data_IF_705757581945
#
_entry.id   IF_705757581945
#
_cell.length_a   1.000
_cell.length_b   1.000
_cell.length_c   1.000
_cell.angle_alpha   90.00
_cell.angle_beta   90.00
_cell.angle_gamma   90.00
#
_symmetry.space_group_name_H-M   'P 1'
#
loop_
_entity.id
_entity.type
_entity.pdbx_description
1 polymer ?
#
# COMPACT_ATOMS: atom_id res chain seq x y z
N UNK A 1 -1.26 28.03 26.44
CA UNK A 1 -0.47 28.05 27.86
C UNK A 1 0.08 26.76 28.64
N UNK A 2 0.94 25.97 28.69
CA UNK A 2 1.18 24.83 28.80
C UNK A 2 0.87 24.42 30.40
N UNK A 3 0.18 23.47 30.49
CA UNK A 3 -0.18 22.98 31.76
C UNK A 3 0.24 23.38 32.70
N UNK A 4 1.46 23.17 32.96
CA UNK A 4 2.41 23.78 34.07
C UNK A 4 2.50 24.61 34.01
N UNK A 5 2.77 25.57 33.60
CA UNK A 5 2.36 27.29 33.24
C UNK A 5 1.28 27.71 34.67
N UNK A 6 0.34 27.64 33.98
CA UNK A 6 -1.10 27.53 34.46
C UNK A 6 -0.99 27.52 35.39
N UNK A 7 -0.28 26.03 36.16
CA UNK A 7 -0.56 25.48 37.52
C UNK A 7 0.84 26.31 38.38
N UNK A 8 1.63 26.62 38.07
CA UNK A 8 2.80 27.49 38.41
C UNK A 8 1.95 29.21 38.46
N UNK A 9 1.25 29.95 38.03
CA UNK A 9 0.79 30.92 37.93
C UNK A 9 -0.24 30.83 38.77
N UNK A 10 -1.02 30.32 39.14
CA UNK A 10 -2.11 29.83 40.71
C UNK A 10 -0.58 29.60 41.87
N UNK A 11 0.34 29.47 41.77
CA UNK A 11 0.90 29.82 42.98
C UNK A 11 1.41 28.14 43.28
N UNK A 12 0.93 27.21 42.75
CA UNK A 12 0.97 25.86 43.30
C UNK A 12 3.20 25.24 43.19
N UNK A 13 3.28 24.78 44.12
CA UNK A 13 5.02 24.15 44.33
C UNK A 13 4.96 23.86 42.68
N UNK A 14 6.40 23.88 42.41
CA UNK A 14 6.88 23.61 41.60
C UNK A 14 6.64 22.13 41.28
N UNK A 15 6.97 21.33 42.72
CA UNK A 15 6.78 19.79 42.70
C UNK A 15 5.95 19.00 42.47
N UNK A 16 4.30 19.71 43.21
CA UNK A 16 2.90 19.40 43.00
C UNK A 16 2.48 19.49 41.84
N UNK A 17 3.43 20.85 41.14
CA UNK A 17 3.09 21.00 39.52
C UNK A 17 3.21 20.24 38.58
N UNK A 18 4.57 20.06 38.71
CA UNK A 18 5.41 18.30 38.08
C UNK A 18 4.51 17.46 38.30
N UNK A 19 3.75 16.67 39.10
CA UNK A 19 3.38 15.75 39.54
C UNK A 19 2.02 15.60 39.03
N UNK A 20 1.04 16.83 38.95
CA UNK A 20 -0.04 16.73 38.66
C UNK A 20 0.05 17.10 37.05
N UNK A 21 1.34 17.04 36.30
CA UNK A 21 1.14 17.33 34.79
C UNK A 21 2.04 16.12 34.05
N UNK A 22 2.43 15.10 35.31
CA UNK A 22 3.31 14.02 34.54
C UNK A 22 4.47 14.63 34.11
N UNK A 23 5.49 15.42 34.46
CA UNK A 23 6.21 16.07 34.18
C UNK A 23 7.61 15.88 35.06
N UNK A 24 9.11 15.57 34.40
CA UNK A 24 9.75 15.24 35.20
C UNK A 24 10.51 16.26 35.93
N UNK A 25 10.71 15.94 37.28
CA UNK A 25 11.24 16.85 38.67
C UNK A 25 12.56 17.98 37.82
N UNK A 26 13.55 17.13 37.12
CA UNK A 26 14.47 17.85 36.40
C UNK A 26 14.33 18.63 35.25
N UNK A 27 13.37 18.32 34.49
CA UNK A 27 12.43 19.66 33.34
C UNK A 27 12.06 20.57 34.28
N UNK A 28 11.22 20.15 35.11
CA UNK A 28 10.23 21.32 35.92
C UNK A 28 11.64 22.25 36.97
N UNK A 29 12.56 21.50 36.98
CA UNK A 29 13.38 22.72 37.66
C UNK A 29 14.26 23.20 37.01
N UNK A 30 14.83 23.01 35.79
CA UNK A 30 14.87 23.83 34.36
C UNK A 30 14.17 24.82 33.80
N UNK A 31 12.61 24.40 33.92
CA UNK A 31 11.53 25.47 33.47
C UNK A 31 11.73 26.89 34.39
N UNK A 32 11.54 26.77 35.69
CA UNK A 32 11.27 27.29 36.56
C UNK A 32 12.87 27.88 36.60
N UNK A 33 14.09 27.50 36.65
CA UNK A 33 15.32 28.13 37.09
C UNK A 33 15.72 29.21 35.12
N UNK A 34 14.55 29.31 34.23
CA UNK A 34 15.11 29.61 33.03
C UNK A 34 14.65 31.13 33.20
N UNK A 35 15.08 32.16 33.37
CA UNK A 35 14.60 33.02 33.32
C UNK A 35 14.92 33.98 31.79
N UNK A 36 14.02 34.78 31.83
CA UNK A 36 13.90 35.09 30.21
C UNK A 36 14.87 35.72 29.83
N UNK A 37 15.84 35.09 28.99
CA UNK A 37 16.66 35.45 28.53
C UNK A 37 16.63 36.62 27.24
N UNK A 38 16.65 37.77 27.76
CA UNK A 38 16.14 39.39 27.11
C UNK A 38 18.20 39.13 25.80
N UNK A 39 18.61 38.50 25.90
CA UNK A 39 20.06 38.28 25.40
C UNK A 39 18.89 37.98 23.72
N UNK A 40 18.81 38.94 23.25
CA UNK A 40 19.25 39.02 21.45
C UNK A 40 20.80 38.31 21.45
N UNK A 41 21.12 37.50 21.38
CA UNK A 41 22.51 36.66 21.20
C UNK A 41 22.98 37.58 19.68
N UNK A 42 23.45 38.87 20.13
CA UNK A 42 24.33 39.19 18.61
C UNK A 42 25.17 37.70 18.20
N UNK A 43 24.63 37.34 16.67
CA UNK A 43 25.05 36.43 16.08
C UNK A 43 26.47 36.36 15.90
N UNK A 44 27.35 35.99 16.63
CA UNK A 44 28.84 35.94 16.68
C UNK A 44 29.06 35.27 15.83
N UNK A 45 29.31 35.97 14.45
CA UNK A 45 30.30 34.95 13.57
C UNK A 45 31.52 34.09 13.80
N UNK A 46 31.50 33.40 13.69
CA UNK A 46 32.98 32.15 14.22
C UNK A 46 34.11 33.10 13.23
N UNK A 47 35.16 33.15 13.67
CA UNK A 47 36.85 33.94 12.65
C UNK A 47 37.02 32.92 11.39
N UNK A 48 36.41 31.75 12.21
CA UNK A 48 36.69 30.57 10.91
C UNK A 48 35.99 30.42 9.48
N UNK A 49 34.64 31.38 9.96
CA UNK A 49 33.60 31.22 8.74
C UNK A 49 33.81 31.47 7.76
N UNK A 50 33.84 31.02 6.60
CA UNK A 50 34.66 31.28 5.51
C UNK A 50 33.25 32.10 4.80
N UNK A 51 33.66 33.38 3.59
CA UNK A 51 33.15 34.31 3.27
C UNK A 51 31.80 34.18 1.75
N UNK A 52 31.28 34.65 1.90
CA UNK A 52 30.24 34.13 0.56
C UNK A 52 31.18 34.30 -0.74
N UNK A 53 32.07 34.72 -0.65
CA UNK A 53 33.02 34.19 -2.21
C UNK A 53 33.51 33.02 -1.95
N UNK A 54 34.52 32.79 -0.94
CA UNK A 54 34.82 31.62 -0.88
C UNK A 54 33.94 30.19 -0.75
N UNK A 55 32.64 30.92 0.02
CA UNK A 55 31.25 29.85 -0.30
C UNK A 55 30.88 29.47 -1.91
N UNK A 56 30.85 30.32 -2.79
CA UNK A 56 30.33 30.36 -3.84
C UNK A 56 31.96 29.60 -5.12
N UNK A 57 32.77 30.02 -4.61
CA UNK A 57 34.22 29.43 -5.13
C UNK A 57 34.05 27.95 -4.83
N UNK A 58 34.05 27.39 -3.66
CA UNK A 58 33.47 25.99 -3.12
C UNK A 58 32.36 25.17 -4.23
N UNK A 59 31.11 26.18 -4.48
CA UNK A 59 30.20 25.43 -4.86
C UNK A 59 30.64 25.42 -6.21
N UNK A 60 31.31 26.73 -7.10
CA UNK A 60 31.83 26.30 -8.66
C UNK A 60 32.14 25.32 -8.57
N UNK A 61 33.74 25.10 -7.67
CA UNK A 61 34.54 23.60 -8.21
C UNK A 61 33.66 22.77 -7.95
N UNK A 62 32.90 22.26 -6.74
CA UNK A 62 32.12 21.15 -6.74
C UNK A 62 30.98 21.07 -7.87
N UNK A 63 30.62 22.01 -8.59
CA UNK A 63 29.94 21.77 -9.79
C UNK A 63 30.56 22.18 -10.96
N UNK A 64 31.67 21.81 -10.83
CA UNK A 64 32.61 22.06 -12.47
C UNK A 64 31.74 20.95 -13.20
N UNK A 65 32.53 20.48 -14.48
CA UNK A 65 32.22 19.62 -15.31
C UNK A 65 32.89 18.32 -15.14
N UNK A 66 34.52 18.58 -14.02
CA UNK A 66 35.00 17.87 -13.76
C UNK A 66 34.32 17.17 -12.23
N UNK A 67 33.95 17.71 -11.67
CA UNK A 67 33.66 17.30 -10.43
C UNK A 67 32.15 17.16 -10.18
N UNK A 68 31.26 17.24 -11.24
CA UNK A 68 29.78 17.08 -10.84
C UNK A 68 29.02 15.77 -10.36
N UNK A 69 29.87 14.80 -10.96
CA UNK A 69 30.03 13.50 -11.25
C UNK A 69 30.74 12.69 -9.66
N UNK A 70 31.35 13.39 -8.63
CA UNK A 70 32.15 13.49 -7.68
C UNK A 70 31.82 13.41 -6.12
N UNK A 71 31.93 12.13 -5.20
CA UNK A 71 31.43 12.79 -3.97
C UNK A 71 32.22 13.81 -3.61
N UNK A 72 31.92 14.74 -2.47
CA UNK A 72 32.61 15.66 -1.80
C UNK A 72 34.15 15.46 -1.06
N UNK A 73 34.05 14.28 -0.99
CA UNK A 73 35.10 13.34 0.17
C UNK A 73 36.05 13.28 -1.16
N UNK A 74 35.76 12.39 -2.34
CA UNK A 74 37.23 12.66 -3.99
C UNK A 74 37.30 14.04 -4.09
N UNK A 75 36.28 15.01 -4.44
CA UNK A 75 36.86 16.16 -4.84
C UNK A 75 37.97 16.65 -3.67
N UNK A 76 37.58 16.69 -2.77
CA UNK A 76 38.27 17.37 -1.58
C UNK A 76 40.27 16.25 -1.49
N UNK A 77 40.10 15.30 -1.76
CA UNK A 77 41.13 14.30 -2.25
C UNK A 77 42.04 14.87 -3.49
N UNK A 78 41.38 15.00 -4.84
CA UNK A 78 41.97 15.41 -5.34
C UNK A 78 42.35 16.43 -5.84
N UNK A 79 41.56 17.83 -4.57
CA UNK A 79 42.11 19.01 -4.94
C UNK A 79 43.45 19.14 -3.68
N UNK A 80 43.65 18.26 -2.87
CA UNK A 80 44.52 18.47 -1.94
C UNK A 80 45.92 17.62 -2.69
N UNK A 81 45.43 16.70 -3.77
CA UNK A 81 46.73 15.82 -4.33
C UNK A 81 47.24 16.93 -5.34
N UNK A 82 46.10 18.15 -5.61
CA UNK A 82 46.66 19.12 -6.41
C UNK A 82 47.23 20.52 -5.86
N UNK A 83 47.57 20.20 -4.93
CA UNK A 83 47.84 21.71 -4.17
C UNK A 83 46.81 22.22 -3.30
N UNK A 84 45.77 22.28 -3.94
CA UNK A 84 44.43 22.81 -3.21
C UNK A 84 43.83 22.48 -1.97
N UNK A 85 43.77 23.44 -1.25
CA UNK A 85 42.83 23.39 -0.04
C UNK A 85 41.65 24.73 0.12
N UNK A 86 40.26 24.01 -0.35
CA UNK A 86 39.39 25.14 -0.37
C UNK A 86 38.38 25.47 1.32
N UNK A 87 38.20 24.19 1.50
CA UNK A 87 37.85 23.52 3.26
C UNK A 87 37.51 22.13 3.36
N UNK A 88 37.11 22.28 4.78
CA UNK A 88 36.90 20.38 5.06
C UNK A 88 35.66 20.48 4.50
N UNK A 89 35.69 18.35 4.35
CA UNK A 89 34.35 18.00 3.60
C UNK A 89 33.12 17.84 4.20
N UNK A 90 33.28 18.51 5.40
CA UNK A 90 32.09 18.95 6.21
C UNK A 90 31.37 20.23 6.21
N UNK A 91 32.39 20.89 5.76
CA UNK A 91 31.85 22.20 5.12
C UNK A 91 31.31 22.31 3.81
N UNK A 92 32.32 21.58 2.43
CA UNK A 92 31.53 21.09 1.78
C UNK A 92 30.17 20.77 1.16
N UNK A 93 29.99 19.11 2.70
CA UNK A 93 28.30 18.87 2.88
C UNK A 93 27.21 20.38 3.37
N UNK A 94 27.76 21.05 3.99
CA UNK A 94 26.85 21.97 4.76
C UNK A 94 26.57 23.00 3.80
N UNK A 95 27.64 23.38 2.95
CA UNK A 95 27.37 24.45 1.68
C UNK A 95 26.30 23.67 0.02
N UNK A 96 26.76 22.53 0.21
CA UNK A 96 25.97 21.83 -0.73
C UNK A 96 24.00 21.58 -0.15
N UNK A 97 24.10 21.31 0.86
CA UNK A 97 22.75 21.82 1.93
C UNK A 97 22.21 22.89 1.87
N UNK A 98 23.07 23.82 2.34
CA UNK A 98 22.18 25.17 2.10
C UNK A 98 22.11 25.86 0.84
N UNK A 99 22.46 25.31 -0.77
CA UNK A 99 21.87 25.06 -2.03
C UNK A 99 20.90 23.81 -2.31
N UNK A 100 20.44 23.37 -1.39
CA UNK A 100 19.57 22.02 -1.81
C UNK A 100 20.32 20.88 -2.78
N UNK A 101 21.49 20.61 -2.98
CA UNK A 101 22.34 20.14 -3.96
C UNK A 101 22.82 18.78 -3.11
N UNK A 102 22.39 18.78 -1.71
CA UNK A 102 23.59 17.02 -1.01
C UNK A 102 22.26 15.78 -1.52
N UNK A 103 21.15 16.10 -2.73
CA UNK A 103 20.48 14.72 -3.25
C UNK A 103 21.37 14.46 -4.14
N UNK A 104 21.46 13.24 -4.17
CA UNK A 104 22.30 12.23 -5.24
C UNK A 104 23.12 13.17 -6.72
N UNK A 105 24.24 13.32 -6.59
CA UNK A 105 24.55 14.11 -7.81
C UNK A 105 24.69 13.81 -9.37
N UNK A 106 25.07 12.41 -8.91
CA UNK A 106 25.00 11.23 -10.33
C UNK A 106 23.74 11.54 -10.69
N UNK A 107 23.53 11.38 -12.18
CA UNK A 107 22.44 10.82 -12.86
C UNK A 107 21.54 9.75 -13.18
N UNK A 108 21.17 9.34 -11.64
CA UNK A 108 20.64 7.98 -11.35
C UNK A 108 19.51 8.70 -12.02
N UNK A 109 18.69 7.56 -12.89
CA UNK A 109 17.46 7.41 -13.46
C UNK A 109 16.73 7.79 -12.24
N UNK A 110 15.95 9.31 -11.85
CA UNK A 110 15.03 9.12 -11.21
C UNK A 110 13.65 8.80 -11.60
N UNK A 111 13.71 7.55 -10.78
CA UNK A 111 12.37 6.73 -10.43
C UNK A 111 11.08 7.44 -10.70
N UNK A 112 10.61 7.01 -11.46
CA UNK A 112 9.43 7.73 -11.82
C UNK A 112 8.08 7.48 -10.61
N UNK A 113 7.84 8.56 -10.19
CA UNK A 113 6.49 8.16 -8.75
C UNK A 113 6.26 7.20 -9.79
N UNK A 114 5.74 5.90 -9.11
CA UNK A 114 4.82 4.87 -9.51
C UNK A 114 3.62 5.87 -9.40
N UNK A 115 2.99 5.80 -10.34
CA UNK A 115 1.25 6.20 -10.42
C UNK A 115 0.51 4.99 -9.49
N UNK A 116 -0.20 5.61 -8.88
CA UNK A 116 -1.38 4.69 -8.17
C UNK A 116 -2.43 3.81 -9.21
N UNK A 117 -2.22 2.59 -9.43
CA UNK A 117 -3.32 1.92 -9.91
C UNK A 117 -4.63 2.20 -9.36
N UNK A 118 -5.74 3.08 -10.22
CA UNK A 118 -7.34 3.06 -10.16
C UNK A 118 -7.71 1.80 -10.94
N UNK A 119 -8.43 0.98 -10.71
CA UNK A 119 -9.14 0.04 -10.77
C UNK A 119 -10.44 0.29 -10.50
N UNK A 120 -11.77 0.05 -11.47
CA UNK A 120 -13.31 -0.48 -11.11
C UNK A 120 -13.49 -0.89 -12.23
N UNK A 121 -14.12 -2.24 -11.52
CA UNK A 121 -15.09 -3.04 -12.27
C UNK A 121 -16.79 -2.69 -11.86
N UNK A 122 -17.27 -2.54 -13.30
CA UNK A 122 -18.79 -2.67 -12.94
C UNK A 122 -19.51 -4.02 -12.80
N UNK A 123 -19.05 -5.00 -13.40
CA UNK A 123 -18.95 -6.30 -14.07
C UNK A 123 -18.12 -7.39 -14.01
N UNK A 124 -18.67 -8.46 -13.59
CA UNK A 124 -17.57 -9.96 -14.06
C UNK A 124 -17.02 -9.73 -14.79
N UNK A 125 -15.63 -10.36 -14.72
CA UNK A 125 -14.79 -10.36 -15.85
C UNK A 125 -14.34 -9.59 -16.55
N UNK A 126 -14.32 -7.94 -15.78
CA UNK A 126 -13.67 -6.76 -16.27
C UNK A 126 -11.93 -6.56 -15.87
N UNK A 127 -11.88 -7.10 -15.03
CA UNK A 127 -10.37 -7.05 -13.67
C UNK A 127 -10.39 -8.03 -13.13
N UNK A 128 -9.19 -8.87 -13.22
CA UNK A 128 -8.87 -10.01 -12.52
C UNK A 128 -7.42 -9.66 -12.12
N UNK A 129 -7.38 -9.98 -10.47
CA UNK A 129 -6.24 -9.26 -9.77
C UNK A 129 -5.87 -11.44 -9.77
N UNK A 130 -4.57 -11.48 -9.29
CA UNK A 130 -3.71 -12.39 -9.10
C UNK A 130 -2.24 -12.36 -7.96
N UNK A 131 -2.08 -13.08 -7.47
CA UNK A 131 -1.09 -13.29 -6.88
C UNK A 131 -0.50 -14.95 -6.23
N UNK A 132 0.54 -14.97 -5.58
CA UNK A 132 1.50 -16.22 -5.03
C UNK A 132 1.25 -16.27 -3.96
N UNK A 133 0.84 -17.25 -3.18
CA UNK A 133 0.94 -17.32 -1.73
C UNK A 133 1.82 -18.81 -1.60
N UNK A 134 2.78 -18.56 -0.52
CA UNK A 134 3.73 -20.03 0.05
C UNK A 134 2.38 -20.49 0.82
N UNK A 135 2.40 -22.35 0.52
CA UNK A 135 1.84 -23.34 1.38
C UNK A 135 3.16 -23.77 1.83
N UNK A 136 2.82 -24.37 3.80
CA UNK A 136 4.26 -25.07 3.87
C UNK A 136 3.79 -26.58 3.81
N UNK A 137 5.21 -27.01 3.11
CA UNK A 137 5.00 -28.27 2.40
C UNK A 137 5.69 -29.32 4.09
N UNK A 138 5.77 -30.73 3.43
CA UNK A 138 6.13 -31.72 4.62
C UNK A 138 6.92 -31.75 5.56
N UNK A 139 8.11 -30.96 4.98
CA UNK A 139 9.39 -30.33 6.35
C UNK A 139 9.46 -28.83 5.82
N UNK A 140 10.45 -28.12 6.96
CA UNK A 140 11.00 -27.07 7.10
C UNK A 140 11.31 -26.69 6.16
N UNK A 141 11.10 -25.87 5.67
CA UNK A 141 11.66 -25.16 4.75
C UNK A 141 11.57 -25.34 2.92
N UNK A 142 10.58 -26.39 2.84
CA UNK A 142 9.68 -26.90 1.83
C UNK A 142 8.63 -26.26 1.74
N UNK A 143 8.34 -25.45 0.53
CA UNK A 143 6.90 -24.81 0.34
C UNK A 143 6.75 -25.03 -1.43
N UNK A 144 5.34 -24.87 -1.18
CA UNK A 144 4.48 -24.89 -2.32
C UNK A 144 3.79 -23.51 -3.13
N UNK A 145 4.79 -22.90 -4.43
CA UNK A 145 3.35 -21.76 -4.71
C UNK A 145 2.15 -22.04 -4.94
N UNK A 146 1.26 -21.78 -4.39
CA UNK A 146 -0.15 -21.54 -5.22
C UNK A 146 -0.09 -20.16 -5.55
N UNK A 147 -0.51 -20.19 -6.83
CA UNK A 147 -0.99 -18.66 -8.10
C UNK A 147 -2.62 -19.24 -7.73
N UNK A 148 -3.31 -17.67 -7.39
CA UNK A 148 -4.62 -18.05 -7.53
C UNK A 148 -4.92 -16.59 -8.19
N UNK A 149 -6.18 -16.78 -9.52
CA UNK A 149 -6.70 -15.71 -9.87
C UNK A 149 -8.00 -15.91 -9.22
N UNK A 150 -8.63 -14.05 -8.94
CA UNK A 150 -9.69 -13.58 -8.64
C UNK A 150 -10.17 -12.88 -9.48
N UNK A 151 -11.50 -12.82 -9.83
CA UNK A 151 -12.32 -11.60 -10.51
C UNK A 151 -12.86 -10.71 -9.38
N UNK A 152 -12.53 -9.48 -9.44
CA UNK A 152 -12.32 -8.15 -8.33
C UNK A 152 -13.60 -7.75 -7.95
N UNK A 153 -14.77 -8.06 -8.88
CA UNK A 153 -16.03 -7.68 -9.02
C UNK A 153 -16.93 -8.87 -8.14
N UNK A 154 -17.05 -9.94 -8.64
CA UNK A 154 -17.54 -11.25 -8.04
C UNK A 154 -17.25 -12.08 -7.13
N UNK A 155 -15.50 -11.82 -6.89
CA UNK A 155 -14.86 -12.16 -5.93
C UNK A 155 -14.54 -13.90 -5.92
N UNK A 156 -14.89 -14.37 -7.07
CA UNK A 156 -14.88 -15.79 -8.37
C UNK A 156 -13.52 -16.08 -7.86
N UNK A 157 -13.27 -17.09 -7.77
CA UNK A 157 -11.71 -17.17 -8.15
C UNK A 157 -12.05 -18.21 -9.39
N UNK A 158 -11.48 -17.55 -10.36
CA UNK A 158 -10.91 -17.84 -11.84
C UNK A 158 -10.38 -18.75 -11.97
N UNK A 159 -8.79 -18.97 -11.03
CA UNK A 159 -8.29 -20.66 -11.30
C UNK A 159 -7.33 -19.69 -10.23
N UNK A 160 -6.89 -21.31 -9.88
CA UNK A 160 -5.71 -22.16 -8.60
C UNK A 160 -4.82 -22.98 -9.62
N UNK A 161 -3.20 -22.60 -8.88
CA UNK A 161 -2.81 -23.68 -9.74
C UNK A 161 -1.68 -23.61 -8.57
N UNK A 162 -1.29 -25.13 -8.31
CA UNK A 162 -0.25 -25.35 -6.93
C UNK A 162 1.10 -25.63 -7.74
N UNK A 163 2.10 -25.36 -7.56
CA UNK A 163 3.52 -25.79 -7.93
C UNK A 163 4.56 -25.73 -7.23
N UNK A 164 5.91 -26.72 -7.42
CA UNK A 164 6.90 -26.87 -6.55
C UNK A 164 7.60 -25.31 -6.21
N UNK A 165 7.00 -24.66 -7.62
CA UNK A 165 8.74 -23.39 -7.61
C UNK A 165 7.28 -22.30 -8.13
N UNK A 166 8.17 -21.33 -8.08
CA UNK A 166 7.57 -19.80 -8.79
C UNK A 166 8.18 -19.63 -10.37
N UNK A 167 7.12 -19.82 -11.08
CA UNK A 167 7.69 -19.28 -12.64
C UNK A 167 7.00 -18.63 -13.34
N UNK A 168 7.55 -17.96 -14.73
CA UNK A 168 6.53 -17.22 -15.07
C UNK A 168 5.97 -18.05 -16.04
N UNK A 169 6.47 -19.15 -16.77
CA UNK A 169 5.42 -20.27 -17.61
C UNK A 169 4.35 -20.90 -17.06
N UNK A 170 4.58 -21.22 -15.89
CA UNK A 170 3.96 -21.75 -15.29
C UNK A 170 2.63 -20.57 -15.25
N UNK A 171 2.58 -19.34 -15.06
CA UNK A 171 1.86 -18.34 -14.77
C UNK A 171 1.05 -17.82 -16.27
N UNK A 172 1.84 -18.29 -17.24
CA UNK A 172 1.10 -18.45 -18.90
C UNK A 172 0.06 -19.05 -18.90
N UNK A 173 0.34 -20.12 -18.31
CA UNK A 173 -0.25 -22.13 -18.73
C UNK A 173 -1.27 -21.62 -17.88
N UNK A 174 -1.30 -21.13 -16.67
CA UNK A 174 -2.57 -20.50 -15.82
C UNK A 174 -3.00 -19.85 -16.79
N UNK A 175 -2.59 -18.74 -17.00
CA UNK A 175 -3.94 -17.83 -17.75
C UNK A 175 -4.31 -18.01 -18.99
N UNK A 176 -3.82 -19.14 -19.48
CA UNK A 176 -4.32 -19.25 -20.73
C UNK A 176 -5.65 -20.08 -20.49
N UNK A 177 -5.53 -20.75 -19.78
CA UNK A 177 -6.80 -21.80 -19.26
C UNK A 177 -7.61 -21.54 -18.73
N UNK A 178 -7.27 -20.34 -17.92
CA UNK A 178 -8.67 -19.66 -17.44
C UNK A 178 -8.76 -18.27 -18.22
N UNK A 179 -8.39 -18.20 -19.30
CA UNK A 179 -8.91 -17.18 -20.15
C UNK A 179 -9.81 -17.86 -21.55
N UNK A 180 -9.17 -19.31 -21.62
CA UNK A 180 -9.92 -20.08 -22.16
C UNK A 180 -11.46 -20.23 -22.03
N UNK A 181 -11.56 -20.25 -20.71
CA UNK A 181 -12.26 -20.65 -19.59
C UNK A 181 -13.42 -20.08 -19.78
N UNK A 182 -13.08 -19.20 -18.94
CA UNK A 182 -13.89 -17.68 -18.36
C UNK A 182 -14.09 -16.46 -19.62
N UNK A 183 -13.51 -16.09 -20.57
CA UNK A 183 -12.95 -15.44 -21.23
C UNK A 183 -12.08 -14.47 -20.59
N UNK A 184 -11.23 -13.59 -21.84
CA UNK A 184 -10.13 -12.73 -21.82
C UNK A 184 -10.56 -11.35 -20.62
N UNK A 185 -10.07 -11.17 -19.75
CA UNK A 185 -10.46 -9.93 -18.61
C UNK A 185 -9.68 -8.57 -19.67
N UNK A 186 -10.56 -7.17 -19.21
CA UNK A 186 -9.72 -5.94 -19.82
C UNK A 186 -8.74 -6.15 -19.10
N UNK A 187 -8.55 -6.25 -18.21
CA UNK A 187 -7.65 -5.84 -16.86
C UNK A 187 -7.00 -6.79 -16.01
N UNK A 188 -5.36 -7.07 -15.76
CA UNK A 188 -4.83 -8.13 -15.01
C UNK A 188 -3.64 -7.11 -14.20
N UNK A 189 -4.33 -7.19 -12.56
CA UNK A 189 -3.55 -6.30 -11.79
C UNK A 189 -2.86 -7.39 -11.07
N UNK A 190 -1.69 -7.48 -10.61
CA UNK A 190 -0.61 -8.26 -9.58
C UNK A 190 0.66 -7.23 -9.23
N UNK A 191 0.80 -7.43 -8.06
CA UNK A 191 2.13 -7.09 -7.44
C UNK A 191 3.18 -7.08 -8.16
N UNK A 192 4.35 -6.77 -8.18
CA UNK A 192 5.91 -6.53 -8.62
C UNK A 192 6.67 -8.00 -8.66
N UNK A 193 6.16 -8.69 -8.40
CA UNK A 193 6.51 -10.66 -8.06
C UNK A 193 7.80 -10.82 -9.31
N UNK A 194 8.69 -11.98 -8.98
CA UNK A 194 9.10 -11.67 -10.56
C UNK A 194 8.22 -12.69 -11.47
N UNK A 195 7.29 -13.27 -11.18
CA UNK A 195 6.63 -14.09 -12.22
C UNK A 195 5.66 -12.64 -12.72
N UNK A 196 5.40 -12.15 -11.80
CA UNK A 196 4.62 -11.24 -12.66
C UNK A 196 4.50 -10.01 -13.57
N UNK A 197 6.10 -9.73 -13.70
CA UNK A 197 6.71 -8.66 -14.12
C UNK A 197 7.57 -9.50 -15.24
N UNK A 198 7.57 -11.15 -15.47
CA UNK A 198 8.31 -12.08 -16.66
C UNK A 198 7.75 -11.30 -17.87
N UNK A 199 8.64 -11.39 -18.75
CA UNK A 199 8.45 -11.32 -19.87
C UNK A 199 7.62 -12.55 -20.96
N UNK A 200 7.35 -13.66 -20.26
CA UNK A 200 6.15 -14.53 -21.29
C UNK A 200 4.57 -14.08 -20.32
N UNK A 201 4.29 -13.08 -19.31
CA UNK A 201 2.84 -13.20 -18.94
C UNK A 201 3.05 -11.57 -19.36
N UNK A 202 3.69 -10.90 -19.51
CA UNK A 202 3.84 -9.38 -20.85
C UNK A 202 3.45 -9.56 -21.84
N UNK A 203 4.25 -10.83 -22.64
CA UNK A 203 4.01 -11.05 -23.61
C UNK A 203 2.40 -11.55 -24.13
N UNK A 204 2.14 -12.52 -23.32
CA UNK A 204 0.40 -13.32 -23.13
C UNK A 204 -0.51 -12.51 -23.18
N UNK A 205 -0.45 -10.92 -22.00
CA UNK A 205 -1.01 -9.98 -22.17
C UNK A 205 -1.12 -9.00 -23.15
N UNK A 206 -0.19 -8.97 -24.06
CA UNK A 206 0.24 -8.06 -24.57
C UNK A 206 -0.66 -8.63 -25.87
N UNK A 207 0.07 -9.46 -26.12
CA UNK A 207 -1.05 -10.69 -27.81
C UNK A 207 -2.28 -10.19 -27.50
N UNK A 208 -2.90 -11.03 -26.30
CA UNK A 208 -4.54 -10.82 -26.23
C UNK A 208 -4.69 -9.30 -25.95
N UNK A 209 -4.39 -8.17 -25.88
CA UNK A 209 -4.98 -7.03 -26.05
C UNK A 209 -5.23 -6.61 -24.55
N UNK A 210 -4.78 -7.12 -23.45
CA UNK A 210 -5.20 -7.17 -21.22
C UNK A 210 -4.16 -6.44 -21.32
N UNK A 211 -4.67 -5.11 -20.78
CA UNK A 211 -4.10 -3.73 -19.95
C UNK A 211 -3.45 -4.83 -18.33
N UNK A 212 -1.82 -4.46 -18.73
CA UNK A 212 -1.38 -5.55 -17.36
C UNK A 212 -1.36 -3.76 -16.24
N UNK A 213 -1.48 -4.13 -15.01
CA UNK A 213 -1.21 -3.43 -13.75
C UNK A 213 -0.73 -3.80 -12.62
N UNK A 214 0.31 -2.80 -12.39
CA UNK A 214 0.85 -3.42 -11.38
C UNK A 214 0.71 -2.57 -9.89
N UNK A 215 0.62 -3.03 -8.77
CA UNK A 215 0.91 -2.77 -6.69
C UNK A 215 1.80 -1.17 -7.49
N UNK A 216 1.78 -0.56 -6.34
CA UNK A 216 3.33 0.87 -6.52
C UNK A 216 4.05 -0.15 -5.31
N UNK A 217 5.56 -0.04 -5.73
CA UNK A 217 6.07 -0.87 -4.85
C UNK A 217 6.42 -0.21 -3.19
N UNK A 218 6.03 -1.40 -2.45
CA UNK A 218 5.91 -1.34 -0.88
C UNK A 218 4.75 -0.60 -0.32
N UNK A 219 3.46 -1.13 -1.31
CA UNK A 219 2.57 -0.38 -0.98
C UNK A 219 1.27 -2.08 -0.92
N UNK A 220 1.35 -2.47 0.22
CA UNK A 220 0.16 -3.56 0.27
C UNK A 220 -1.07 -3.33 -0.39
N UNK A 221 -1.97 -2.60 0.48
CA UNK A 221 -3.24 -1.64 -0.43
C UNK A 221 -3.64 -1.77 -1.90
N UNK A 222 -2.68 -2.53 -2.61
CA UNK A 222 -2.85 -2.13 -3.92
C UNK A 222 -3.50 -3.55 -4.54
N UNK A 223 -3.37 -4.64 -3.83
CA UNK A 223 -3.85 -5.63 -4.08
C UNK A 223 -4.71 -6.52 -2.89
N UNK A 224 -6.00 -5.84 -2.82
CA UNK A 224 -6.69 -5.66 -1.43
C UNK A 224 -7.33 -7.27 -1.80
N UNK A 225 -7.61 -7.48 -3.10
CA UNK A 225 -8.41 -8.98 -3.20
C UNK A 225 -7.83 -9.91 -2.61
N UNK A 226 -6.70 -9.97 -3.35
CA UNK A 226 -6.13 -11.21 -3.20
C UNK A 226 -5.55 -11.13 -1.48
N UNK A 227 -5.20 -10.51 -1.21
CA UNK A 227 -4.65 -10.29 0.18
C UNK A 227 -5.72 -10.81 1.47
N UNK A 228 -7.21 -10.26 1.09
CA UNK A 228 -8.62 -10.78 1.93
C UNK A 228 -8.59 -12.17 1.34
N UNK A 229 -8.53 -12.28 0.41
CA UNK A 229 -8.58 -13.97 -0.04
C UNK A 229 -7.79 -14.87 0.56
N UNK A 230 -6.47 -14.77 0.63
CA UNK A 230 -5.59 -15.49 1.54
C UNK A 230 -5.63 -15.24 3.11
N UNK A 231 -6.28 -14.24 3.69
CA UNK A 231 -6.30 -14.75 4.95
C UNK A 231 -7.47 -15.56 5.31
N UNK A 232 -8.78 -15.73 4.13
CA UNK A 232 -10.21 -16.52 4.17
C UNK A 232 -9.37 -17.82 4.24
N UNK A 233 -8.61 -18.02 3.24
CA UNK A 233 -7.92 -19.12 3.34
C UNK A 233 -7.36 -19.56 4.55
N UNK A 234 -6.12 -18.78 4.78
CA UNK A 234 -4.79 -19.43 6.03
C UNK A 234 -5.57 -19.18 7.14
N UNK A 235 -6.94 -18.68 7.66
CA UNK A 235 -7.79 -18.76 8.29
C UNK A 235 -8.59 -19.64 8.94
N UNK A 236 -8.84 -20.47 7.77
CA UNK A 236 -9.98 -21.34 7.79
C UNK A 236 -9.35 -22.54 8.46
N UNK A 237 -10.48 -23.01 9.67
CA UNK A 237 -10.29 -24.16 10.42
C UNK A 237 -9.73 -25.01 9.28
N UNK A 238 -9.85 -25.61 8.28
CA UNK A 238 -9.68 -26.60 7.11
C UNK A 238 -7.98 -26.50 7.11
N UNK A 239 -7.41 -25.68 7.34
CA UNK A 239 -6.26 -25.29 6.56
C UNK A 239 -5.47 -25.79 7.47
N UNK A 240 -4.49 -26.60 6.93
CA UNK A 240 -3.47 -27.58 7.41
C UNK A 240 -2.09 -26.57 7.79
N UNK A 241 -1.18 -26.67 8.92
CA UNK A 241 -0.18 -26.24 9.15
C UNK A 241 1.01 -26.74 8.09
N UNK A 242 0.74 -28.26 7.33
CA UNK A 242 1.65 -28.36 6.65
C UNK A 242 1.00 -29.37 6.05
N UNK A 243 1.35 -29.47 4.22
CA UNK A 243 0.38 -30.29 3.31
C UNK A 243 1.98 -31.40 3.41
N UNK A 244 1.39 -32.73 3.19
CA UNK A 244 2.03 -33.74 3.38
C UNK A 244 2.64 -33.92 2.07
N UNK A 245 2.07 -33.32 1.06
CA UNK A 245 3.21 -33.36 -0.30
C UNK A 245 2.29 -32.22 -1.13
N UNK A 246 2.33 -31.97 -2.70
CA UNK A 246 2.39 -31.17 -3.55
C UNK A 246 0.74 -31.70 -4.41
N UNK A 247 0.42 -33.03 -3.91
CA UNK A 247 -1.00 -33.45 -4.46
C UNK A 247 -2.17 -33.28 -3.47
N UNK A 248 -1.37 -33.46 -2.18
CA UNK A 248 -2.24 -32.92 -1.16
C UNK A 248 -2.92 -31.37 -1.02
N UNK A 249 -1.82 -30.32 -1.05
CA UNK A 249 -1.90 -29.07 -1.07
C UNK A 249 -2.95 -28.81 -2.57
N UNK A 250 -2.88 -29.29 -3.91
CA UNK A 250 -3.53 -29.19 -4.92
C UNK A 250 -4.72 -29.89 -4.52
N UNK A 251 -5.38 -31.29 -3.84
CA UNK A 251 -6.90 -31.40 -3.85
C UNK A 251 -7.39 -30.23 -2.68
N UNK A 252 -6.63 -29.89 -1.62
CA UNK A 252 -7.29 -28.98 -0.87
C UNK A 252 -7.70 -27.21 -1.27
N UNK A 253 -6.77 -26.92 -2.30
CA UNK A 253 -7.11 -25.79 -2.89
C UNK A 253 -8.02 -26.10 -4.21
N UNK A 254 -8.45 -27.23 -4.34
CA UNK A 254 -9.21 -27.60 -5.65
C UNK A 254 -10.41 -27.44 -4.52
N UNK A 255 -10.56 -28.37 -3.03
CA UNK A 255 -12.13 -28.28 -2.51
C UNK A 255 -12.46 -26.86 -1.93
N UNK A 256 -11.43 -26.23 -1.63
CA UNK A 256 -11.29 -25.26 -0.60
C UNK A 256 -12.25 -24.06 -1.88
N UNK A 257 -11.14 -23.50 -2.84
CA UNK A 257 -12.15 -22.92 -4.13
C UNK A 257 -13.68 -23.58 -4.45
N UNK A 258 -13.45 -24.38 -4.57
CA UNK A 258 -14.98 -24.90 -4.76
C UNK A 258 -16.00 -24.76 -3.89
N UNK A 259 -15.80 -24.83 -2.74
CA UNK A 259 -16.48 -24.14 -1.29
C UNK A 259 -16.81 -22.49 -1.44
N UNK A 260 -15.38 -22.39 -1.27
CA UNK A 260 -15.67 -20.72 -1.96
C UNK A 260 -16.52 -20.32 -2.72
N UNK A 261 -15.96 -20.49 -4.02
CA UNK A 261 -16.80 -19.72 -5.27
C UNK A 261 -18.42 -20.20 -4.56
N UNK A 262 -19.07 -21.36 -4.07
CA UNK A 262 -20.74 -22.22 -4.27
C UNK A 262 -21.22 -21.87 -2.81
N UNK A 263 -20.08 -21.30 -1.73
CA UNK A 263 -21.35 -22.09 -0.68
C UNK A 263 -20.84 -21.03 0.24
N UNK A 264 -19.62 -20.20 -0.13
CA UNK A 264 -19.01 -19.10 1.20
C UNK A 264 -19.92 -17.63 0.95
N UNK A 265 -20.49 -17.26 1.21
CA UNK A 265 -21.11 -15.97 1.36
C UNK A 265 -20.65 -14.85 1.83
N UNK A 266 -20.32 -13.57 0.85
CA UNK A 266 -19.01 -12.86 1.71
C UNK A 266 -20.00 -11.55 1.55
N UNK A 267 -19.53 -10.81 2.62
CA UNK A 267 -20.47 -9.48 2.86
C UNK A 267 -20.35 -8.57 2.17
N UNK A 268 -19.11 -8.57 1.43
CA UNK A 268 -18.77 -7.48 0.69
C UNK A 268 -19.89 -7.17 -1.18
N UNK A 269 -20.34 -8.27 -1.02
CA UNK A 269 -21.03 -8.71 -2.26
C UNK A 269 -22.71 -8.97 -1.63
N UNK A 270 -23.12 -8.57 -1.34
CA UNK A 270 -24.52 -8.78 -0.32
C UNK A 270 -25.06 -10.16 0.03
N UNK A 271 -23.62 -10.69 0.28
CA UNK A 271 -23.90 -12.03 0.94
C UNK A 271 -24.38 -13.10 -0.08
N UNK A 272 -24.06 -12.78 -1.51
CA UNK A 272 -23.90 -13.89 -1.83
C UNK A 272 -22.75 -14.59 -1.81
N UNK A 273 -23.02 -15.83 -2.63
CA UNK A 273 -21.38 -16.20 -3.29
C UNK A 273 -21.01 -15.95 -4.47
N UNK A 274 -19.66 -16.35 -4.53
CA UNK A 274 -19.03 -15.60 -5.61
C UNK A 274 -19.53 -15.76 -7.07
N UNK A 275 -19.81 -17.51 -7.37
CA UNK A 275 -20.81 -17.62 -7.78
C UNK A 275 -22.07 -17.48 -8.41
N UNK A 276 -22.74 -16.68 -7.85
CA UNK A 276 -24.14 -16.09 -7.81
C UNK A 276 -23.69 -15.03 -8.79
N UNK A 277 -22.93 -14.03 -8.24
CA UNK A 277 -22.49 -12.58 -8.70
C UNK A 277 -22.02 -12.84 -10.30
N UNK A 278 -20.81 -13.88 -10.05
CA UNK A 278 -19.99 -14.21 -11.16
C UNK A 278 -20.62 -14.75 -12.45
N UNK A 279 -21.68 -15.70 -12.22
CA UNK A 279 -22.92 -16.10 -13.32
C UNK A 279 -24.35 -15.39 -13.32
N UNK A 280 -24.18 -13.74 -12.50
CA UNK A 280 -25.36 -13.30 -12.93
C UNK A 280 -26.44 -13.39 -12.55
N UNK A 281 -27.26 -13.99 -11.21
CA UNK A 281 -27.80 -15.06 -10.43
C UNK A 281 -28.28 -14.69 -8.99
N UNK A 282 -27.57 -13.31 -8.95
CA UNK A 282 -27.45 -12.16 -7.82
C UNK A 282 -28.66 -11.70 -7.24
N UNK A 283 -29.23 -10.89 -8.67
CA UNK A 283 -30.39 -9.97 -8.88
C UNK A 283 -32.00 -11.16 -8.82
N UNK A 284 -31.93 -13.01 -8.79
CA UNK A 284 -32.62 -13.34 -8.66
C UNK A 284 -32.85 -13.79 -7.26
N UNK A 285 -31.80 -14.06 -6.58
CA UNK A 285 -31.57 -14.40 -5.39
C UNK A 285 -32.08 -13.53 -4.33
N UNK A 286 -31.93 -11.51 -4.58
CA UNK A 286 -32.11 -10.81 -3.88
C UNK A 286 -34.01 -10.88 -3.93
N UNK A 287 -34.45 -10.93 -5.25
CA UNK A 287 -35.87 -10.85 -5.38
C UNK A 287 -36.95 -12.11 -4.54
N UNK A 288 -36.02 -13.46 -4.57
CA UNK A 288 -36.69 -14.56 -3.45
C UNK A 288 -36.10 -14.03 -2.24
N UNK A 289 -35.10 -13.56 -1.67
CA UNK A 289 -34.98 -13.36 -0.28
C UNK A 289 -35.84 -11.73 -0.05
N UNK A 290 -35.81 -10.97 -0.56
CA UNK A 290 -37.46 -10.02 -0.34
C UNK A 290 -38.47 -10.41 -0.27
N UNK A 291 -38.79 -11.65 -1.42
CA UNK A 291 -40.40 -12.07 -1.15
C UNK A 291 -40.26 -12.87 0.55
N UNK A 292 -39.36 -13.52 0.75
CA UNK A 292 -39.37 -14.52 2.39
C UNK A 292 -39.63 -13.57 2.79
N UNK A 293 -38.84 -12.41 3.01
CA UNK A 293 -38.83 -11.33 4.15
C UNK A 293 -40.18 -10.39 4.29
N UNK A 294 -40.53 -10.41 3.11
CA UNK A 294 -41.82 -9.94 3.08
C UNK A 294 -43.08 -10.53 3.29
N UNK A 295 -43.09 -11.81 3.21
CA UNK A 295 -43.87 -13.01 3.69
C UNK A 295 -43.87 -12.93 5.59
N UNK A 296 -42.52 -12.92 5.92
CA UNK A 296 -42.19 -13.09 7.33
C UNK A 296 -42.66 -12.05 7.95
N UNK A 297 -42.55 -10.90 7.46
CA UNK A 297 -43.58 -9.75 8.22
C UNK A 297 -45.10 -9.47 7.97
N UNK A 298 -45.66 -10.33 6.85
CA UNK A 298 -47.22 -10.41 6.98
C UNK A 298 -47.51 -11.30 8.12
N UNK A 299 -47.08 -12.48 8.15
CA UNK A 299 -47.36 -13.41 8.98
C UNK A 299 -46.79 -13.39 10.57
N UNK A 300 -45.55 -12.05 10.94
CA UNK A 300 -45.34 -11.53 12.18
C UNK A 300 -44.82 -10.01 12.43
N UNK A 301 -46.38 -9.60 12.11
CA UNK A 301 -45.95 -8.23 11.67
C UNK A 301 -45.65 -7.40 13.15
N UNK A 302 -45.54 -7.87 14.31
CA UNK A 302 -44.96 -7.66 15.58
C UNK A 302 -43.44 -7.80 15.85
N UNK A 303 -42.82 -8.23 14.98
CA UNK A 303 -40.87 -8.31 14.79
C UNK A 303 -40.94 -7.39 13.94
N UNK A 304 -41.61 -6.65 13.23
CA UNK A 304 -41.07 -5.73 12.48
C UNK A 304 -41.55 -4.17 12.51
N UNK A 305 -40.52 -3.52 11.76
CA UNK A 305 -41.18 -2.07 12.14
C UNK A 305 -42.56 -1.85 11.17
N UNK A 306 -42.87 -0.80 11.57
CA UNK A 306 -44.59 -0.46 11.00
C UNK A 306 -43.80 0.27 9.87
N UNK A 307 -43.25 0.93 10.09
CA UNK A 307 -42.04 2.46 9.01
C UNK A 307 -41.44 1.70 7.66
N UNK A 308 -40.83 0.84 8.11
CA UNK A 308 -40.09 0.43 7.40
C UNK A 308 -39.79 -0.87 6.38
N UNK A 309 -39.65 -1.32 5.27
CA UNK A 309 -39.40 -2.24 4.67
C UNK A 309 -38.34 -3.28 4.72
N UNK A 310 -38.58 -4.50 5.11
CA UNK A 310 -36.83 -5.57 5.54
C UNK A 310 -36.05 -5.01 4.53
N UNK A 311 -34.83 -4.51 5.15
CA UNK A 311 -33.67 -4.78 3.86
C UNK A 311 -32.76 -5.96 4.03
N UNK A 312 -32.24 -6.59 2.62
CA UNK A 312 -31.09 -7.04 2.16
C UNK A 312 -30.13 -6.28 2.78
N UNK A 313 -28.97 -6.76 2.39
CA UNK A 313 -27.08 -6.27 2.05
C UNK A 313 -27.46 -6.66 0.10
N UNK A 314 -27.65 -5.13 0.01
CA UNK A 314 -27.37 -4.71 -1.75
C UNK A 314 -26.10 -5.57 -2.23
N UNK A 315 -25.99 -6.16 -3.79
CA UNK A 315 -25.16 -6.17 -4.14
C UNK A 315 -24.83 -4.73 -4.89
N UNK A 316 -22.85 -4.43 -4.53
CA UNK A 316 -22.56 -3.19 -5.18
C UNK A 316 -22.59 -2.63 -6.25
N UNK A 317 -22.84 -1.81 -7.06
CA UNK A 317 -22.59 -1.33 -8.06
C UNK A 317 -21.31 -1.72 -8.72
N UNK A 318 -20.32 -1.23 -8.18
CA UNK A 318 -19.06 -1.05 -8.29
C UNK A 318 -17.65 -2.06 -7.59
N UNK A 319 -16.54 -2.39 -8.26
CA UNK A 319 -15.53 -3.02 -6.79
C UNK A 319 -14.46 -2.42 -7.75
N UNK A 320 -13.59 -1.54 -6.84
CA UNK A 320 -12.35 -0.77 -6.86
C UNK A 320 -10.89 -1.15 -6.23
N UNK A 321 -9.95 -1.13 -7.15
CA UNK A 321 -8.72 -1.11 -6.54
C UNK A 321 -8.68 0.58 -6.34
N UNK A 322 -8.15 1.09 -5.34
CA UNK A 322 -7.96 2.41 -4.98
C UNK A 322 -8.83 3.19 -6.08
N UNK A 323 -9.85 3.83 -5.53
CA UNK A 323 -11.07 4.35 -6.49
C UNK A 323 -10.55 5.70 -6.79
N UNK A 324 -10.99 6.41 -7.46
CA UNK A 324 -10.65 7.95 -7.53
C UNK A 324 -11.34 8.61 -6.39
N UNK A 325 -10.51 9.68 -6.26
CA UNK A 325 -11.09 10.03 -5.38
C UNK A 325 -12.11 11.19 -6.01
N UNK A 326 -13.49 11.55 -5.00
CA UNK A 326 -14.45 12.59 -5.65
C UNK A 326 -13.54 13.67 -5.72
N UNK A 327 -14.46 14.26 -6.84
CA UNK A 327 -13.56 15.65 -7.09
C UNK A 327 -13.87 16.70 -6.12
N UNK A 328 -13.06 17.38 -5.00
CA UNK A 328 -13.36 18.46 -4.04
C UNK A 328 -14.15 19.48 -5.21
N UNK A 329 -15.19 20.04 -4.26
CA UNK A 329 -16.66 21.07 -4.69
C UNK A 329 -15.80 22.15 -5.31
N UNK A 330 -15.75 22.53 -6.81
CA UNK A 330 -15.12 23.86 -6.86
C UNK A 330 -15.53 24.93 -6.11
N UNK A 331 -14.81 24.98 -4.67
CA UNK A 331 -15.40 26.55 -3.84
C UNK A 331 -14.98 27.70 -4.83
N UNK A 332 -16.24 27.91 -5.67
CA UNK A 332 -16.21 29.14 -6.23
C UNK A 332 -16.00 30.48 -5.14
N UNK A 333 -14.72 30.62 -5.00
CA UNK A 333 -14.70 32.21 -4.46
C UNK A 333 -15.80 33.21 -5.47
N UNK A 334 -16.49 33.44 -4.72
CA UNK A 334 -17.12 34.51 -5.10
C UNK A 334 -16.48 36.04 -5.13
N UNK A 335 -15.60 36.69 -5.44
CA UNK A 335 -15.32 37.98 -6.03
C UNK A 335 -16.31 39.00 -5.53
N UNK A 336 -16.23 39.44 -4.02
CA UNK A 336 -17.19 40.85 -4.11
C UNK A 336 -16.47 41.75 -4.17
#
# INVERSE_FOLDING_TARGET
>A
MDAWEALRAQGIPTRAAAELTGMNRSTALRRSARKPSERTAAVTVPVNKLTAAECARVLDELNSARFVDCAPLQVWATLLDEGTYLCSVSTMYRILTANKQVKERRRLARHRKAVCPELVATAPRQVYSWDITKLAGPAKGIYYDAYVMIDIFSRYIVGVHVNARECGVLATEMMEQIFGTYGIPHVVHADRGTSMTSNSVAGLLAELGVTRSHSRPKVSNDNPYSESWFKTLKYAPAFPERFASIHHARDFMDEFVAWYNHEHRHSGIGLHTPADVFYGLATEKDTQRRAVLAEARARHRHRFSADAAPKIIDLPETAAINPPKPAEPENKTTAA
#
